data_IF_543066558550
#
_entry.id   IF_543066558550
#
_cell.length_a   1.000
_cell.length_b   1.000
_cell.length_c   1.000
_cell.angle_alpha   90.00
_cell.angle_beta   90.00
_cell.angle_gamma   90.00
#
_symmetry.space_group_name_H-M   'P 1'
#
loop_
_entity.id
_entity.type
_entity.pdbx_description
1 polymer ?
#
# COMPACT_ATOMS: atom_id res chain seq x y z
N UNK A 1 -6.94 29.34 -12.20
CA UNK A 1 -8.42 30.03 -11.94
C UNK A 1 -7.44 31.76 -12.44
N UNK A 2 -8.56 32.16 -11.97
CA UNK A 2 -8.39 34.30 -12.20
C UNK A 2 -8.16 35.24 -11.03
N UNK A 3 -7.01 34.28 -10.06
CA UNK A 3 -7.09 34.90 -9.06
C UNK A 3 -5.50 35.61 -8.94
N UNK A 4 -5.35 36.85 -9.08
CA UNK A 4 -3.57 37.20 -8.35
C UNK A 4 -3.25 37.05 -6.94
N UNK A 5 -3.73 36.09 -6.43
CA UNK A 5 -3.21 35.75 -4.90
C UNK A 5 -1.17 35.65 -4.60
N UNK A 6 -1.17 36.13 -3.61
CA UNK A 6 -0.26 35.88 -2.80
C UNK A 6 0.01 34.54 -2.21
N UNK A 7 -0.11 33.70 -2.89
CA UNK A 7 0.08 31.93 -2.41
C UNK A 7 0.65 30.87 -3.08
N UNK A 8 1.63 29.98 -1.89
CA UNK A 8 2.14 28.79 -2.79
C UNK A 8 1.80 28.33 -3.83
N UNK A 9 2.75 28.43 -4.69
CA UNK A 9 2.61 27.31 -5.62
C UNK A 9 3.13 26.14 -6.01
N UNK A 10 2.29 24.79 -6.49
CA UNK A 10 2.73 24.04 -6.63
C UNK A 10 3.14 23.65 -8.32
N UNK A 11 4.25 23.52 -8.12
CA UNK A 11 5.29 23.37 -9.90
C UNK A 11 4.74 21.39 -10.03
N UNK A 12 4.43 21.48 -10.91
CA UNK A 12 4.10 19.66 -11.86
C UNK A 12 5.79 19.54 -12.00
N UNK A 13 6.38 18.19 -11.92
CA UNK A 13 7.89 18.13 -12.62
C UNK A 13 8.07 17.72 -13.82
N UNK A 14 6.58 17.30 -14.32
CA UNK A 14 6.62 17.08 -15.61
C UNK A 14 6.62 18.33 -16.75
N UNK A 15 4.96 18.79 -16.47
CA UNK A 15 4.66 19.98 -17.27
C UNK A 15 5.16 21.74 -16.93
N UNK A 16 5.99 21.09 -15.64
CA UNK A 16 6.21 22.81 -14.84
C UNK A 16 5.15 24.07 -14.99
N UNK A 17 4.14 23.50 -15.33
CA UNK A 17 2.90 24.04 -14.82
C UNK A 17 2.90 24.49 -13.29
N UNK A 18 2.20 26.00 -13.02
CA UNK A 18 1.80 26.54 -11.66
C UNK A 18 0.56 25.61 -11.26
N UNK A 19 0.39 25.26 -10.05
CA UNK A 19 -0.97 25.26 -9.59
C UNK A 19 -0.93 25.81 -8.00
N UNK A 20 -2.39 25.90 -7.96
CA UNK A 20 -2.55 26.75 -6.57
C UNK A 20 -2.76 25.57 -5.69
N UNK A 21 -2.37 25.26 -4.61
CA UNK A 21 -2.54 24.18 -3.88
C UNK A 21 -4.20 24.06 -3.61
N UNK A 22 -4.76 24.99 -3.44
CA UNK A 22 -6.18 25.22 -2.49
C UNK A 22 -7.03 24.74 -4.05
N UNK A 23 -6.80 25.26 -5.10
CA UNK A 23 -7.32 24.56 -6.71
C UNK A 23 -7.31 22.86 -7.56
N UNK A 24 -6.53 22.08 -6.62
CA UNK A 24 -6.66 20.87 -6.62
C UNK A 24 -7.16 20.54 -5.73
N UNK A 25 -7.86 18.99 -6.14
CA UNK A 25 -8.45 18.24 -5.31
C UNK A 25 -8.02 17.69 -3.94
N UNK A 26 -9.01 17.43 -3.03
CA UNK A 26 -8.21 16.78 -2.03
C UNK A 26 -7.14 15.63 -2.12
N UNK A 27 -7.42 14.91 -2.87
CA UNK A 27 -6.58 14.00 -3.50
C UNK A 27 -5.22 13.74 -4.23
N UNK A 28 -5.54 14.80 -4.75
CA UNK A 28 -4.14 15.94 -5.72
C UNK A 28 -3.55 16.43 -4.91
N UNK A 29 -3.75 17.13 -3.51
CA UNK A 29 -2.97 18.08 -3.28
C UNK A 29 -1.80 17.35 -2.36
N UNK A 30 -0.16 17.53 -3.12
CA UNK A 30 0.92 17.04 -2.63
C UNK A 30 0.84 16.80 -0.91
N UNK A 31 1.71 15.83 -0.28
CA UNK A 31 1.88 16.30 1.28
C UNK A 31 3.34 17.34 1.35
N UNK A 32 3.81 17.54 1.83
CA UNK A 32 4.68 18.46 2.31
C UNK A 32 6.17 18.20 2.13
N UNK A 33 6.54 17.04 2.48
CA UNK A 33 7.50 16.22 1.83
C UNK A 33 7.64 15.86 0.59
N UNK A 34 6.18 16.20 0.12
CA UNK A 34 6.40 15.53 -1.89
C UNK A 34 6.44 16.60 -2.71
N UNK A 35 6.28 17.78 -2.33
CA UNK A 35 5.92 19.07 -3.01
C UNK A 35 7.22 19.13 -4.13
N UNK A 36 8.09 18.72 -3.93
CA UNK A 36 9.39 17.99 -5.22
C UNK A 36 9.20 17.43 -5.99
N UNK A 37 8.53 16.57 -5.91
CA UNK A 37 8.20 15.14 -7.00
C UNK A 37 7.01 15.45 -7.56
N UNK A 38 5.94 16.43 -7.00
CA UNK A 38 4.68 16.23 -7.40
C UNK A 38 4.64 16.22 -9.09
N UNK A 39 3.62 15.66 -9.81
CA UNK A 39 2.53 15.80 -10.64
C UNK A 39 1.56 15.67 -10.68
N UNK A 40 1.28 16.87 -12.00
CA UNK A 40 -0.32 17.21 -12.03
C UNK A 40 -0.86 15.89 -12.84
N UNK A 41 -2.56 16.39 -12.33
CA UNK A 41 -2.96 15.12 -12.74
C UNK A 41 -3.39 14.99 -14.24
N UNK A 42 -3.18 15.95 -15.11
CA UNK A 42 -2.57 15.98 -16.89
C UNK A 42 -1.14 15.07 -16.93
N UNK A 43 -0.46 15.30 -16.35
CA UNK A 43 0.93 14.58 -16.48
C UNK A 43 1.03 12.98 -15.88
N UNK A 44 0.24 12.88 -15.21
CA UNK A 44 -0.28 11.22 -14.69
C UNK A 44 -0.42 10.25 -15.67
N UNK A 45 0.28 9.52 -15.78
CA UNK A 45 -0.34 8.13 -17.04
C UNK A 45 -0.32 7.14 -16.06
N UNK A 46 -1.18 6.04 -16.50
CA UNK A 46 -1.14 4.27 -16.41
C UNK A 46 -0.14 4.08 -16.75
N UNK A 47 0.77 3.32 -15.83
CA UNK A 47 1.90 2.61 -15.84
C UNK A 47 1.97 1.58 -16.49
N UNK A 48 0.57 0.90 -16.74
CA UNK A 48 0.43 -0.03 -17.56
C UNK A 48 -0.01 0.51 -19.23
N UNK A 49 -0.55 1.28 -19.54
CA UNK A 49 -1.08 1.08 -21.09
C UNK A 49 -0.49 2.47 -21.49
N UNK A 50 0.56 3.42 -20.61
CA UNK A 50 0.82 4.59 -20.87
C UNK A 50 -0.08 5.89 -21.03
N UNK A 51 -1.26 5.49 -21.29
CA UNK A 51 -2.41 6.62 -21.38
C UNK A 51 -2.29 7.26 -20.40
N UNK A 52 -2.60 8.58 -20.65
CA UNK A 52 -2.80 10.05 -19.22
C UNK A 52 -4.57 9.40 -18.94
N UNK A 53 -4.67 10.11 -17.82
CA UNK A 53 -5.84 10.48 -17.01
C UNK A 53 -7.21 10.98 -18.13
N UNK A 54 -8.42 10.46 -17.94
CA UNK A 54 -9.29 11.17 -18.99
C UNK A 54 -10.51 11.78 -17.37
N UNK A 55 -10.87 12.66 -18.06
CA UNK A 55 -11.88 13.59 -16.90
C UNK A 55 -12.78 12.75 -15.97
N UNK A 56 -13.03 11.65 -17.05
CA UNK A 56 -14.10 10.89 -16.65
C UNK A 56 -13.56 9.32 -15.73
N UNK A 57 -12.37 9.34 -15.15
CA UNK A 57 -11.77 8.16 -14.82
C UNK A 57 -10.52 8.48 -14.07
N UNK A 58 -10.46 8.53 -12.84
CA UNK A 58 -9.48 9.03 -12.09
C UNK A 58 -8.42 7.25 -11.70
N UNK A 59 -6.98 7.66 -11.74
CA UNK A 59 -5.81 6.72 -12.09
C UNK A 59 -5.88 7.04 -10.73
N UNK A 60 -5.42 5.52 -9.89
CA UNK A 60 -5.16 4.94 -8.28
C UNK A 60 -3.66 5.28 -8.66
N UNK A 61 -2.81 5.84 -7.36
CA UNK A 61 -1.62 6.15 -7.32
C UNK A 61 -1.32 5.03 -5.87
N UNK A 62 -0.11 4.36 -6.31
CA UNK A 62 0.51 3.12 -5.33
C UNK A 62 1.39 4.52 -3.98
N UNK A 63 0.73 3.86 -2.68
CA UNK A 63 1.45 4.98 -1.81
C UNK A 63 2.50 4.53 -1.69
N UNK A 64 3.35 3.30 -2.26
CA UNK A 64 4.83 2.90 -1.81
C UNK A 64 5.23 3.63 -3.25
N UNK A 65 5.17 2.95 -4.65
CA UNK A 65 5.97 3.88 -5.98
C UNK A 65 6.17 5.06 -6.42
N UNK A 66 4.57 5.38 -6.11
CA UNK A 66 4.09 6.90 -6.57
C UNK A 66 3.33 6.66 -8.24
N UNK A 67 3.17 5.52 -8.83
CA UNK A 67 2.83 5.08 -10.07
C UNK A 67 1.32 5.14 -10.02
N UNK A 68 0.27 5.55 -11.48
CA UNK A 68 -0.76 5.82 -11.63
C UNK A 68 -1.26 4.32 -12.43
N UNK A 69 -1.97 3.92 -11.30
CA UNK A 69 -2.96 2.64 -12.74
C UNK A 69 -4.32 3.10 -12.75
N UNK A 70 -4.66 2.54 -14.44
CA UNK A 70 -6.12 2.78 -13.93
C UNK A 70 -6.90 1.23 -13.51
N UNK A 71 -8.06 1.36 -12.54
CA UNK A 71 -8.57 0.50 -12.44
C UNK A 71 -8.77 -0.75 -13.22
N UNK A 72 -8.94 -0.64 -14.27
CA UNK A 72 -9.38 -1.58 -15.59
C UNK A 72 -7.92 -2.53 -16.02
N UNK A 73 -6.48 -2.27 -16.10
CA UNK A 73 -5.63 -2.09 -16.21
C UNK A 73 -5.03 -3.13 -15.05
N UNK A 74 -5.48 -3.50 -13.87
CA UNK A 74 -5.25 -4.12 -12.65
C UNK A 74 -5.46 -5.44 -12.56
N UNK A 75 -6.33 -5.65 -13.47
CA UNK A 75 -7.21 -7.47 -13.24
C UNK A 75 -8.31 -7.33 -12.68
N UNK A 76 -9.42 -8.31 -13.00
CA UNK A 76 -10.49 -8.21 -12.58
C UNK A 76 -10.70 -8.47 -10.85
N UNK A 77 -9.51 -9.13 -10.53
CA UNK A 77 -9.78 -9.82 -8.80
C UNK A 77 -8.64 -8.27 -7.68
N UNK A 78 -8.39 -7.52 -8.52
CA UNK A 78 -7.35 -6.68 -7.68
C UNK A 78 -8.12 -5.61 -7.17
N UNK A 79 -8.16 -5.31 -5.98
CA UNK A 79 -8.49 -4.11 -5.02
C UNK A 79 -8.59 -2.74 -6.00
N UNK A 80 -9.58 -1.97 -6.20
CA UNK A 80 -9.75 -0.67 -7.36
C UNK A 80 -9.90 0.36 -6.10
N UNK A 81 -10.52 0.02 -5.31
CA UNK A 81 -10.69 1.10 -4.19
C UNK A 81 -9.68 1.58 -2.96
N UNK A 82 -8.98 2.88 -2.66
CA UNK A 82 -8.69 2.79 -1.71
C UNK A 82 -9.29 2.24 -0.38
N UNK A 83 -8.81 2.09 0.96
CA UNK A 83 -9.43 1.37 1.85
C UNK A 83 -10.18 2.85 2.77
N UNK A 84 -11.46 2.50 3.00
CA UNK A 84 -12.38 3.42 3.61
C UNK A 84 -11.33 4.25 4.81
N UNK A 85 -10.48 3.90 5.84
CA UNK A 85 -10.29 4.13 6.50
C UNK A 85 -8.88 4.87 6.73
N UNK A 86 -8.21 4.69 5.57
CA UNK A 86 -6.57 5.64 5.82
C UNK A 86 -6.33 5.68 4.68
N UNK A 87 -7.36 5.70 3.52
CA UNK A 87 -7.00 5.96 1.92
C UNK A 87 -6.00 5.35 1.83
N UNK A 88 -5.49 4.00 1.92
CA UNK A 88 -4.34 3.57 1.68
C UNK A 88 -4.14 2.38 0.23
N UNK A 89 -3.46 2.81 -0.72
CA UNK A 89 -3.80 1.36 -2.14
C UNK A 89 -2.77 1.15 -2.54
N UNK A 90 -1.57 -0.27 -2.50
CA UNK A 90 -1.32 -0.79 -2.89
C UNK A 90 -0.65 -0.90 -4.20
N UNK A 91 -0.35 -1.23 -5.21
CA UNK A 91 0.04 -1.69 -6.70
C UNK A 91 0.46 -3.20 -6.72
N UNK A 92 -0.04 -3.90 -7.51
CA UNK A 92 0.28 -5.90 -7.68
C UNK A 92 2.04 -5.30 -7.43
N UNK A 93 2.32 -4.65 -7.85
CA UNK A 93 4.16 -4.91 -8.48
C UNK A 93 5.09 -4.56 -6.60
N UNK A 94 4.05 -3.41 -5.81
CA UNK A 94 4.64 -2.99 -4.54
C UNK A 94 4.21 -4.18 -3.44
N UNK A 95 3.24 -4.96 -3.72
CA UNK A 95 2.37 -5.37 -2.46
C UNK A 95 2.98 -6.68 -2.38
N UNK A 96 3.10 -6.75 -0.70
CA UNK A 96 3.78 -8.05 -0.41
C UNK A 96 3.14 -8.24 0.82
N UNK A 97 3.45 -9.43 1.38
CA UNK A 97 3.20 -10.04 2.68
C UNK A 97 4.02 -9.94 2.87
N UNK A 98 3.97 -9.29 4.38
CA UNK A 98 5.35 -8.98 5.06
C UNK A 98 6.02 -10.12 6.03
N UNK A 99 4.71 -11.42 6.49
CA UNK A 99 4.81 -12.54 6.65
C UNK A 99 5.55 -13.93 5.98
N UNK A 100 4.85 -13.64 4.97
CA UNK A 100 5.46 -15.18 3.85
C UNK A 100 5.44 -14.73 2.50
N UNK A 101 5.54 -13.03 2.17
CA UNK A 101 6.27 -12.81 0.91
C UNK A 101 5.51 -12.65 -0.31
N UNK A 102 3.90 -13.45 -0.35
CA UNK A 102 2.92 -13.69 -1.54
C UNK A 102 3.08 -12.12 -1.42
N UNK A 103 2.87 -12.14 -2.85
CA UNK A 103 2.28 -10.99 -3.88
C UNK A 103 0.87 -11.48 -4.59
N UNK A 104 0.13 -12.18 -3.89
CA UNK A 104 -1.08 -12.08 -3.59
C UNK A 104 -2.04 -12.13 -2.90
N UNK A 105 -3.46 -12.14 -2.41
CA UNK A 105 -3.60 -11.82 -1.29
C UNK A 105 -4.15 -13.31 -0.55
N UNK A 106 -4.22 -13.91 -1.28
CA UNK A 106 -4.43 -15.90 -0.77
C UNK A 106 -4.83 -16.69 -2.12
N UNK A 107 -5.32 -17.89 -2.01
CA UNK A 107 -5.68 -19.14 -2.90
C UNK A 107 -7.27 -19.22 -3.43
N UNK A 108 -8.13 -18.60 -2.29
CA UNK A 108 -9.49 -17.77 -2.70
C UNK A 108 -10.15 -17.12 -3.61
N UNK A 109 -10.89 -17.16 -3.78
CA UNK A 109 -12.15 -16.26 -4.94
C UNK A 109 -12.26 -14.63 -3.72
N UNK A 110 -12.16 -15.19 -2.42
CA UNK A 110 -12.83 -14.10 -1.61
C UNK A 110 -11.76 -13.83 -0.81
N UNK A 111 -10.25 -13.71 -1.04
CA UNK A 111 -9.16 -13.95 -0.36
C UNK A 111 -8.82 -12.07 -0.83
N UNK A 112 -9.17 -11.23 0.27
CA UNK A 112 -8.40 -10.01 0.59
C UNK A 112 -7.34 -9.79 1.49
N UNK A 113 -6.53 -8.59 0.93
CA UNK A 113 -5.52 -8.04 1.72
C UNK A 113 -6.10 -7.53 2.99
N UNK A 114 -5.12 -7.44 3.98
CA UNK A 114 -4.98 -6.23 5.20
C UNK A 114 -5.55 -5.20 4.49
N UNK A 115 -6.37 -4.79 5.84
CA UNK A 115 -6.80 -3.14 5.35
C UNK A 115 -5.73 -2.09 5.23
N UNK A 116 -4.40 -2.60 5.37
CA UNK A 116 -3.36 -1.70 5.21
C UNK A 116 -2.82 -2.15 3.74
N UNK A 117 -2.65 -3.56 3.31
CA UNK A 117 -2.30 -4.46 2.51
C UNK A 117 -0.56 -4.55 3.09
N UNK A 118 -0.82 -4.89 4.50
CA UNK A 118 0.54 -5.36 4.56
C UNK A 118 0.68 -7.10 4.91
N UNK A 119 -0.69 -8.03 5.08
CA UNK A 119 -0.57 -9.06 4.95
C UNK A 119 -1.65 -9.44 4.05
N UNK A 120 -1.27 -10.99 3.39
CA UNK A 120 -2.28 -11.51 2.63
C UNK A 120 -3.59 -12.43 3.76
N UNK A 121 -4.25 -12.96 2.99
CA UNK A 121 -5.63 -13.07 3.76
C UNK A 121 -4.88 -14.05 5.18
N UNK A 122 -4.75 -15.25 4.62
CA UNK A 122 -4.38 -16.29 5.33
C UNK A 122 -3.19 -15.65 6.62
N UNK A 123 -2.19 -15.05 6.53
CA UNK A 123 -1.65 -14.25 7.56
C UNK A 123 -2.16 -13.68 8.44
N UNK A 124 -3.11 -12.75 7.92
CA UNK A 124 -3.83 -11.69 8.13
C UNK A 124 -4.82 -12.37 9.38
N UNK A 125 -5.20 -13.74 9.09
CA UNK A 125 -6.19 -14.60 10.00
C UNK A 125 -5.41 -14.96 11.23
N UNK A 126 -4.04 -15.81 10.93
CA UNK A 126 -3.19 -16.13 12.14
C UNK A 126 -2.37 -15.16 12.96
N UNK A 127 -2.14 -13.93 12.21
CA UNK A 127 -2.00 -12.72 12.99
C UNK A 127 -3.10 -12.18 14.17
N UNK A 128 -4.40 -11.99 13.47
CA UNK A 128 -5.70 -12.16 14.11
C UNK A 128 -5.88 -13.08 16.02
N UNK A 129 -5.18 -14.03 15.40
CA UNK A 129 -5.40 -15.43 16.46
C UNK A 129 -4.08 -15.62 17.69
N UNK A 130 -3.56 -13.97 17.08
CA UNK A 130 -1.99 -14.08 18.04
C UNK A 130 -0.88 -15.11 17.52
N UNK A 131 -1.13 -15.97 16.50
CA UNK A 131 0.05 -16.78 15.85
C UNK A 131 1.09 -16.30 14.92
N UNK A 132 1.48 -15.23 15.79
CA UNK A 132 2.78 -14.27 14.95
C UNK A 132 4.28 -14.10 16.39
N UNK A 133 5.31 -14.31 15.72
CA UNK A 133 6.18 -13.44 16.40
C UNK A 133 6.24 -12.14 16.66
N UNK A 134 6.38 -11.92 17.91
CA UNK A 134 6.34 -10.47 18.31
C UNK A 134 7.62 -9.44 18.29
N UNK A 135 8.52 -10.62 17.73
CA UNK A 135 10.15 -9.58 17.12
C UNK A 135 10.17 -9.61 16.12
N UNK A 136 9.63 -10.09 14.86
CA UNK A 136 9.26 -9.88 13.47
C UNK A 136 8.15 -10.35 12.71
N UNK A 137 7.56 -10.19 13.53
CA UNK A 137 5.95 -10.04 12.94
C UNK A 137 5.58 -11.19 11.82
N UNK A 138 6.22 -12.46 11.97
CA UNK A 138 5.76 -13.96 11.05
C UNK A 138 5.34 -14.29 11.74
N UNK A 139 3.99 -14.50 11.10
CA UNK A 139 2.56 -15.64 11.54
C UNK A 139 3.35 -16.96 11.16
N UNK A 140 3.01 -17.83 11.83
CA UNK A 140 3.38 -18.87 12.09
C UNK A 140 2.26 -19.99 12.45
N UNK A 141 2.23 -21.40 12.01
CA UNK A 141 1.08 -22.21 12.02
C UNK A 141 1.17 -23.05 13.72
N UNK A 142 0.18 -23.25 13.68
CA UNK A 142 -0.01 -24.21 14.78
C UNK A 142 1.12 -25.55 14.66
N UNK A 143 0.99 -25.98 13.30
CA UNK A 143 1.79 -27.32 12.95
C UNK A 143 3.26 -27.32 12.45
N UNK A 144 3.67 -25.99 12.64
CA UNK A 144 4.97 -25.57 11.62
C UNK A 144 6.01 -25.71 12.88
N UNK A 145 5.76 -27.26 13.19
CA UNK A 145 6.96 -28.15 13.81
C UNK A 145 8.50 -27.83 13.46
N UNK A 146 8.85 -27.20 12.38
CA UNK A 146 9.71 -27.12 11.34
C UNK A 146 10.68 -26.06 12.03
N UNK A 147 9.88 -24.74 12.13
CA UNK A 147 10.16 -23.60 12.68
C UNK A 147 10.55 -23.67 14.22
N UNK A 148 12.01 -23.82 14.67
CA UNK A 148 12.25 -23.59 16.02
C UNK A 148 11.90 -22.09 16.78
N UNK A 149 11.23 -22.90 17.88
CA UNK A 149 10.15 -21.64 18.18
C UNK A 149 10.30 -22.11 20.00
N UNK A 150 10.04 -20.71 20.93
CA UNK A 150 9.96 -21.24 22.04
C UNK A 150 8.85 -20.23 22.62
N UNK A 151 8.19 -21.07 23.03
CA UNK A 151 7.16 -20.51 24.20
C UNK A 151 7.79 -19.64 25.51
N UNK A 152 7.21 -18.04 25.71
CA UNK A 152 7.41 -17.82 26.75
C UNK A 152 6.64 -17.94 28.11
N UNK A 153 6.71 -18.24 29.09
CA UNK A 153 6.09 -19.00 30.03
C UNK A 153 4.89 -17.65 31.37
N UNK A 154 5.47 -16.97 31.06
CA UNK A 154 4.82 -15.51 31.53
C UNK A 154 3.47 -15.01 30.68
N UNK A 155 3.25 -15.05 29.28
CA UNK A 155 2.65 -14.54 28.35
C UNK A 155 1.94 -15.54 27.01
N UNK A 156 2.55 -16.74 27.33
CA UNK A 156 2.56 -17.96 26.58
C UNK A 156 2.74 -17.63 24.59
N UNK A 157 3.02 -16.59 24.63
CA UNK A 157 3.38 -16.10 23.29
C UNK A 157 4.54 -17.30 22.44
N UNK A 158 4.76 -17.65 21.74
CA UNK A 158 6.04 -18.04 20.79
C UNK A 158 6.76 -17.32 20.19
N UNK A 159 8.14 -17.25 20.12
CA UNK A 159 9.05 -16.42 19.37
C UNK A 159 10.32 -17.17 18.64
N UNK A 160 10.75 -17.26 17.07
CA UNK A 160 11.49 -18.14 16.81
C UNK A 160 12.86 -17.55 17.92
N UNK A 161 13.94 -19.03 18.15
CA UNK A 161 14.40 -19.17 18.90
C UNK A 161 15.54 -17.83 17.79
N UNK A 162 15.92 -18.23 16.94
CA UNK A 162 16.94 -17.02 16.25
C UNK A 162 16.29 -15.21 16.59
N UNK A 163 15.34 -15.13 16.38
CA UNK A 163 15.01 -14.00 17.29
C UNK A 163 14.89 -13.54 18.45
N UNK A 164 15.61 -14.59 19.32
CA UNK A 164 15.51 -14.09 20.94
C UNK A 164 17.80 -14.35 20.22
N UNK A 165 17.84 -14.46 19.22
CA UNK A 165 19.67 -14.85 19.27
C UNK A 165 20.24 -15.90 19.78
N UNK A 166 19.44 -17.01 19.99
CA UNK A 166 19.50 -18.83 20.49
C UNK A 166 19.58 -19.11 18.89
N UNK A 167 20.87 -19.83 18.52
CA UNK A 167 20.74 -20.57 17.65
C UNK A 167 20.61 -22.27 17.77
#
# INVERSE_FOLDING_TARGET
>A
CASSGHVEFVYCQVCCEPFHKFCLEENERPLEDQLENWCCRRCKFCHVCGRQHQATKQLLECNKCRNSYHPECLGPNYPTKPTKKKKVWICTKCVRCKSCGSTTPGKGWDAQWSHDFSLCHDCAKLFAKGNFCPLCDKCYDDDDYESKMMQCGKCDRWVHSKCENLS
#
